data_IF_614436277284
#
_entry.id   IF_614436277284
#
_cell.length_a   1.000
_cell.length_b   1.000
_cell.length_c   1.000
_cell.angle_alpha   90.00
_cell.angle_beta   90.00
_cell.angle_gamma   90.00
#
_symmetry.space_group_name_H-M   'P 1'
#
loop_
_entity.id
_entity.type
_entity.pdbx_description
1 polymer ?
#
# COMPACT_ATOMS: atom_id res chain seq x y z
N UNK A 1 8.90 -19.01 33.05
CA UNK A 1 8.08 -18.10 32.15
C UNK A 1 9.45 -17.47 31.25
N UNK A 2 9.12 -18.23 30.02
CA UNK A 2 10.12 -18.13 28.96
C UNK A 2 9.66 -16.40 28.39
N UNK A 3 10.99 -15.96 28.10
CA UNK A 3 10.82 -14.53 27.68
C UNK A 3 10.94 -14.66 26.49
N UNK A 4 9.31 -14.21 26.06
CA UNK A 4 8.98 -14.16 24.65
C UNK A 4 10.09 -13.15 23.74
N UNK A 5 10.39 -13.48 22.84
CA UNK A 5 11.26 -12.74 22.04
C UNK A 5 10.69 -11.69 21.78
N UNK A 6 11.19 -10.12 22.43
CA UNK A 6 10.76 -9.27 22.26
C UNK A 6 10.06 -8.77 20.57
N UNK A 7 9.15 -8.69 19.69
CA UNK A 7 8.45 -8.11 18.55
C UNK A 7 10.29 -7.16 17.91
N UNK A 8 10.83 -8.10 16.85
CA UNK A 8 12.04 -8.04 16.40
C UNK A 8 11.74 -7.48 15.07
N UNK A 9 11.85 -5.92 14.36
CA UNK A 9 12.29 -5.49 13.12
C UNK A 9 13.63 -5.50 12.70
N UNK A 10 13.97 -5.59 11.43
CA UNK A 10 14.81 -6.01 10.65
C UNK A 10 15.06 -5.18 9.40
N UNK A 11 16.50 -4.50 9.55
CA UNK A 11 16.69 -4.06 7.84
C UNK A 11 17.68 -4.91 7.52
N UNK A 12 17.31 -4.97 6.32
CA UNK A 12 17.63 -5.76 4.89
C UNK A 12 18.15 -4.79 3.62
N UNK A 13 19.43 -4.66 3.47
CA UNK A 13 19.55 -4.04 2.20
C UNK A 13 19.38 -4.40 1.33
N UNK A 14 18.95 -4.04 0.24
CA UNK A 14 18.32 -3.96 -1.46
C UNK A 14 18.44 -3.57 -2.62
N UNK A 15 18.61 -4.28 -3.88
CA UNK A 15 18.99 -3.77 -4.93
C UNK A 15 18.04 -2.18 -5.65
N UNK A 16 16.99 -1.91 -4.22
CA UNK A 16 16.35 -1.06 -4.19
C UNK A 16 16.13 0.19 -3.50
N UNK A 17 16.85 -0.25 -2.12
CA UNK A 17 17.47 0.49 -1.29
C UNK A 17 16.99 -0.21 0.22
N UNK A 18 17.19 0.41 1.18
CA UNK A 18 17.02 -0.39 2.36
C UNK A 18 15.48 -0.51 2.23
N UNK A 19 15.18 -1.80 3.15
CA UNK A 19 14.14 -2.58 3.36
C UNK A 19 13.84 -2.73 5.25
N UNK A 20 13.28 -1.85 5.83
CA UNK A 20 12.27 -2.15 7.24
C UNK A 20 11.27 -3.00 7.57
N UNK A 21 11.73 -4.32 7.86
CA UNK A 21 10.51 -5.28 7.93
C UNK A 21 10.44 -5.60 9.31
N UNK A 22 9.15 -6.83 9.60
CA UNK A 22 9.30 -7.17 10.76
C UNK A 22 9.03 -8.48 10.58
N UNK A 23 9.14 -9.17 11.44
CA UNK A 23 8.70 -10.71 11.15
C UNK A 23 7.65 -11.15 12.31
N UNK A 24 6.49 -11.33 12.60
CA UNK A 24 5.76 -11.55 13.96
C UNK A 24 5.52 -13.02 13.65
N UNK A 25 5.80 -13.67 15.18
CA UNK A 25 5.43 -15.04 15.39
C UNK A 25 3.84 -15.39 14.73
N UNK A 26 3.78 -16.96 14.38
CA UNK A 26 2.32 -17.19 14.62
C UNK A 26 1.52 -16.85 15.84
N UNK A 27 0.31 -16.54 15.62
CA UNK A 27 -0.62 -16.44 16.51
C UNK A 27 -0.12 -14.92 17.46
N UNK A 28 0.89 -14.14 17.15
CA UNK A 28 1.00 -12.86 17.87
C UNK A 28 -0.08 -11.86 16.92
N UNK A 29 -0.85 -11.09 17.35
CA UNK A 29 -1.65 -9.76 16.74
C UNK A 29 -0.58 -8.74 16.33
N UNK A 30 -0.69 -8.42 15.35
CA UNK A 30 0.02 -7.16 14.89
C UNK A 30 -0.04 -5.74 15.50
N UNK A 31 0.78 -5.52 16.90
CA UNK A 31 0.44 -4.70 17.13
C UNK A 31 0.75 -3.14 16.51
N UNK A 32 0.03 -1.73 16.57
CA UNK A 32 0.18 -0.58 15.92
C UNK A 32 1.27 0.06 16.67
N UNK A 33 1.74 -0.42 17.78
CA UNK A 33 3.82 -0.08 18.05
C UNK A 33 4.28 -0.35 17.48
N UNK A 34 4.44 -1.54 16.99
CA UNK A 34 5.21 -2.39 15.70
C UNK A 34 5.67 -1.71 14.73
N UNK A 35 4.46 -0.83 14.26
CA UNK A 35 4.26 -0.62 12.57
C UNK A 35 4.83 1.05 13.22
N UNK A 36 4.64 1.80 14.09
CA UNK A 36 5.09 3.06 14.71
C UNK A 36 6.21 3.23 14.71
N UNK A 37 7.28 2.02 15.45
CA UNK A 37 8.36 2.07 15.57
C UNK A 37 9.20 1.51 14.42
N UNK A 38 8.55 0.75 13.80
CA UNK A 38 9.45 0.55 12.28
C UNK A 38 9.34 1.89 11.70
N UNK A 39 7.95 2.89 11.21
CA UNK A 39 8.36 3.91 10.50
C UNK A 39 9.01 4.98 11.43
N UNK A 40 9.19 5.18 12.72
CA UNK A 40 10.38 5.80 13.20
C UNK A 40 11.80 6.03 12.69
N UNK A 41 12.29 4.53 12.76
CA UNK A 41 13.32 4.02 12.35
C UNK A 41 13.74 4.36 10.85
N UNK A 42 12.79 3.99 10.22
CA UNK A 42 12.64 4.63 9.07
C UNK A 42 12.22 6.05 8.37
N UNK A 43 12.10 6.85 9.09
CA UNK A 43 12.43 8.39 9.18
C UNK A 43 13.72 8.88 9.60
N UNK A 44 14.22 7.97 10.58
CA UNK A 44 15.66 8.28 10.89
C UNK A 44 16.83 7.76 9.89
N UNK A 45 16.66 6.95 8.78
CA UNK A 45 17.77 6.63 7.93
C UNK A 45 17.05 6.71 7.25
N UNK A 46 15.84 7.51 6.64
CA UNK A 46 15.76 8.16 5.23
C UNK A 46 16.44 9.59 5.55
N UNK A 47 16.62 10.23 6.80
CA UNK A 47 17.29 11.34 7.03
C UNK A 47 18.84 11.17 7.10
N UNK A 48 19.63 10.18 7.42
CA UNK A 48 21.06 10.09 7.57
C UNK A 48 21.47 9.50 6.00
N UNK A 49 20.64 8.61 5.26
CA UNK A 49 20.69 8.24 3.62
C UNK A 49 20.06 9.29 3.17
N UNK A 50 20.38 10.72 2.81
CA UNK A 50 19.33 11.55 2.14
C UNK A 50 18.12 11.25 1.27
N UNK A 51 17.64 10.31 1.53
CA UNK A 51 16.77 9.54 1.00
C UNK A 51 15.32 10.71 1.12
N UNK A 52 14.66 11.41 -0.45
CA UNK A 52 13.48 11.64 -0.20
C UNK A 52 12.10 11.41 -0.06
N UNK A 53 11.49 9.88 -0.18
CA UNK A 53 10.62 8.97 -0.71
C UNK A 53 10.36 7.74 0.85
N UNK A 54 10.14 7.64 1.56
CA UNK A 54 9.62 6.80 2.34
C UNK A 54 8.48 6.28 2.05
N UNK A 55 8.16 4.71 1.07
CA UNK A 55 7.19 3.70 0.93
C UNK A 55 6.97 3.33 1.83
N UNK A 56 5.69 2.80 2.43
CA UNK A 56 5.25 1.96 3.91
C UNK A 56 4.11 1.16 2.93
N UNK A 57 4.50 -0.29 2.81
CA UNK A 57 3.76 -1.05 2.23
C UNK A 57 2.55 -1.39 4.22
N UNK A 58 0.91 -0.82 3.64
CA UNK A 58 0.12 -1.03 4.91
C UNK A 58 -0.04 -2.20 5.37
N UNK A 59 -1.04 -3.41 6.22
CA UNK A 59 -1.45 -3.90 6.61
C UNK A 59 -2.93 -3.99 5.62
N UNK A 60 -3.66 -4.96 5.29
CA UNK A 60 -5.09 -4.89 4.72
C UNK A 60 -5.78 -4.80 5.88
N UNK A 61 -7.18 -3.93 5.64
CA UNK A 61 -8.34 -3.68 6.93
C UNK A 61 -8.05 -2.51 7.11
N UNK A 62 -8.53 -2.24 8.41
CA UNK A 62 -9.16 -0.78 9.17
C UNK A 62 -8.55 -0.77 10.34
N UNK A 63 -7.63 -2.04 10.81
CA UNK A 63 -7.26 -2.07 12.51
C UNK A 63 -6.06 -0.89 12.58
N UNK A 64 -5.69 -1.30 14.47
CA UNK A 64 -4.90 0.20 14.76
C UNK A 64 -3.52 -0.30 14.01
N UNK A 65 -3.18 -1.24 13.32
CA UNK A 65 -1.58 -1.67 12.43
C UNK A 65 -2.03 -0.59 11.11
N UNK A 66 -3.56 -0.32 10.31
CA UNK A 66 -3.29 0.44 8.77
C UNK A 66 -3.78 1.99 10.01
N UNK A 67 -4.44 2.19 10.52
CA UNK A 67 -3.92 3.29 11.42
C UNK A 67 -2.73 3.73 11.75
N UNK A 68 -1.70 2.92 11.94
CA UNK A 68 -0.04 3.44 12.82
C UNK A 68 0.75 3.27 11.45
N UNK A 69 0.06 2.79 10.54
CA UNK A 69 0.46 3.08 9.07
C UNK A 69 0.54 4.26 8.62
N UNK A 70 -0.58 4.71 8.74
CA UNK A 70 -1.15 5.73 7.36
C UNK A 70 -1.05 7.56 8.57
N UNK A 71 -1.26 7.32 9.52
CA UNK A 71 -0.98 8.83 10.25
C UNK A 71 0.45 9.48 10.21
N UNK A 72 0.41 10.78 9.92
CA UNK A 72 1.51 11.53 9.70
C UNK A 72 2.58 10.77 8.40
N UNK A 73 1.48 10.65 7.62
CA UNK A 73 2.01 10.16 5.94
C UNK A 73 1.84 11.61 5.16
N UNK A 74 2.01 11.82 4.00
CA UNK A 74 2.38 12.74 2.82
C UNK A 74 0.79 12.33 2.09
N UNK A 75 0.91 11.05 1.63
CA UNK A 75 -0.34 10.86 0.80
C UNK A 75 -0.53 9.21 1.30
N UNK A 76 -1.63 8.30 1.18
CA UNK A 76 -2.21 7.53 1.49
C UNK A 76 -2.82 7.10 0.00
N UNK A 77 -2.19 5.70 -0.65
CA UNK A 77 -2.71 5.37 -1.72
C UNK A 77 -3.15 3.87 -1.04
N UNK A 78 -4.52 3.97 -1.56
CA UNK A 78 -5.84 2.87 -1.04
C UNK A 78 -5.63 1.77 -2.31
N UNK A 79 -5.33 0.82 -2.40
CA UNK A 79 -5.30 -0.09 -3.38
C UNK A 79 -6.52 -1.47 -2.84
N UNK A 80 -7.71 -1.50 -3.99
CA UNK A 80 -8.77 -2.17 -3.81
C UNK A 80 -8.78 -2.87 -5.20
N UNK A 81 -9.84 -3.73 -5.12
CA UNK A 81 -10.48 -4.76 -6.24
C UNK A 81 -11.98 -4.38 -6.18
N UNK A 82 -12.74 -4.86 -7.20
CA UNK A 82 -14.04 -4.28 -7.70
C UNK A 82 -14.83 -5.24 -6.99
N UNK A 83 -15.16 -5.63 -5.98
CA UNK A 83 -16.03 -6.64 -4.76
C UNK A 83 -16.50 -6.01 -4.00
N UNK A 84 -17.65 -6.21 -3.59
CA UNK A 84 -18.51 -5.71 -2.25
C UNK A 84 -17.67 -5.28 -1.12
N UNK A 85 -16.75 -6.76 -0.69
CA UNK A 85 -16.44 -6.53 0.43
C UNK A 85 -15.20 -5.32 0.45
N UNK A 86 -14.41 -5.47 -0.74
CA UNK A 86 -13.44 -4.41 -0.75
C UNK A 86 -13.92 -2.82 -0.75
N UNK A 87 -15.24 -2.37 -1.61
CA UNK A 87 -15.52 -1.74 -1.77
C UNK A 87 -16.37 -0.70 -0.19
N UNK A 88 -16.94 -1.95 0.54
CA UNK A 88 -17.60 -1.37 2.14
C UNK A 88 -15.96 -1.54 2.92
N UNK A 89 -15.03 -1.81 2.69
CA UNK A 89 -13.57 -1.87 3.00
C UNK A 89 -13.21 -1.20 2.52
N UNK A 90 -12.88 -0.10 1.52
CA UNK A 90 -12.77 0.67 1.09
C UNK A 90 -13.05 2.39 2.02
N UNK A 91 -14.61 2.07 1.58
CA UNK A 91 -15.20 3.33 2.25
C UNK A 91 -15.21 3.54 3.64
N UNK A 92 -15.01 2.48 4.83
CA UNK A 92 -14.19 2.93 6.45
C UNK A 92 -13.23 2.90 6.02
N UNK A 93 -11.76 2.98 5.07
CA UNK A 93 -10.51 3.12 5.43
C UNK A 93 -10.77 4.73 5.03
N UNK A 94 -11.39 5.16 4.03
CA UNK A 94 -11.87 6.59 3.69
C UNK A 94 -12.21 7.61 4.82
N UNK A 95 -12.93 6.81 5.82
CA UNK A 95 -13.93 7.82 6.68
C UNK A 95 -12.78 7.97 7.88
N UNK A 96 -11.83 6.74 7.95
CA UNK A 96 -10.79 6.57 8.75
C UNK A 96 -9.60 7.95 8.48
N UNK A 97 -9.42 7.95 7.49
CA UNK A 97 -8.23 8.78 6.42
C UNK A 97 -8.50 9.81 6.92
N UNK A 98 -9.72 10.40 6.56
CA UNK A 98 -10.38 11.80 6.49
C UNK A 98 -11.01 12.44 8.31
N UNK A 99 -10.86 11.41 9.07
CA UNK A 99 -10.99 11.82 10.67
C UNK A 99 -9.75 12.35 10.34
N UNK A 100 -8.47 11.60 10.39
CA UNK A 100 -6.92 11.82 10.70
C UNK A 100 -6.71 13.03 9.64
N UNK A 101 -7.41 13.77 9.16
CA UNK A 101 -6.85 14.28 8.24
C UNK A 101 -5.64 13.92 7.05
N UNK A 102 -5.73 13.03 6.81
CA UNK A 102 -4.51 12.27 5.64
C UNK A 102 -5.20 12.38 4.50
N UNK A 103 -4.28 13.30 3.58
CA UNK A 103 -4.76 12.85 2.05
C UNK A 103 -4.47 11.69 1.65
N UNK A 104 -6.07 11.39 0.97
CA UNK A 104 -5.33 10.14 0.34
C UNK A 104 -6.43 10.10 -1.73
N UNK A 105 -5.38 8.93 -1.86
CA UNK A 105 -6.48 8.47 -3.39
C UNK A 105 -6.37 7.63 -3.73
N UNK A 106 -6.69 6.45 -4.55
CA UNK A 106 -7.32 5.00 -5.17
C UNK A 106 -6.86 4.59 -6.24
N UNK A 107 -6.36 3.41 -6.31
CA UNK A 107 -6.27 2.49 -7.33
C UNK A 107 -6.93 1.55 -7.05
N UNK A 108 -7.69 1.08 -8.47
CA UNK A 108 -8.54 0.06 -8.31
C UNK A 108 -8.04 -1.26 -9.37
N UNK A 109 -7.51 -2.37 -8.31
CA UNK A 109 -6.93 -3.34 -8.93
C UNK A 109 -7.73 -4.07 -9.71
N UNK A 110 -7.09 -5.17 -11.19
CA UNK A 110 -7.96 -6.38 -11.52
C UNK A 110 -9.49 -5.71 -12.16
N UNK A 111 -9.59 -4.07 -12.21
CA UNK A 111 -10.62 -3.34 -13.05
C UNK A 111 -11.97 -4.69 -13.99
N UNK A 112 -10.86 -5.14 -14.67
CA UNK A 112 -11.37 -5.80 -15.89
C UNK A 112 -12.52 -6.83 -15.71
N UNK A 113 -12.14 -7.48 -13.96
CA UNK A 113 -12.89 -8.74 -13.65
C UNK A 113 -14.23 -8.37 -13.51
N UNK A 114 -14.98 -7.05 -13.00
CA UNK A 114 -15.89 -6.60 -12.71
C UNK A 114 -16.45 -4.81 -13.05
N UNK A 115 -15.86 -4.30 -14.30
CA UNK A 115 -16.14 -3.47 -14.81
C UNK A 115 -17.18 -2.39 -14.33
N UNK A 116 -18.32 -2.91 -14.11
CA UNK A 116 -19.58 -2.44 -13.45
C UNK A 116 -19.60 -1.88 -12.05
N UNK A 117 -18.75 -2.81 -11.34
CA UNK A 117 -18.49 -2.49 -9.69
C UNK A 117 -17.38 -1.30 -9.92
N UNK A 118 -15.63 -1.32 -10.81
CA UNK A 118 -14.95 -0.55 -10.60
C UNK A 118 -15.66 0.65 -11.05
N UNK A 119 -16.84 0.95 -11.90
CA UNK A 119 -16.69 2.76 -12.37
C UNK A 119 -17.71 3.04 -11.61
N UNK A 120 -18.50 2.18 -10.72
CA UNK A 120 -18.82 2.77 -9.23
C UNK A 120 -18.58 2.82 -8.08
N UNK A 121 -17.59 2.21 -7.41
CA UNK A 121 -16.54 2.65 -6.69
C UNK A 121 -15.57 4.04 -7.23
N UNK A 122 -14.68 3.99 -8.46
CA UNK A 122 -14.68 5.08 -9.27
C UNK A 122 -15.35 6.24 -8.78
N UNK A 123 -16.41 6.40 -9.03
CA UNK A 123 -17.90 7.18 -8.85
C UNK A 123 -17.53 7.71 -7.72
N UNK A 124 -18.27 6.56 -6.63
CA UNK A 124 -18.20 6.97 -5.25
C UNK A 124 -16.70 7.59 -4.97
N UNK A 125 -15.54 7.18 -4.98
CA UNK A 125 -14.65 7.97 -4.77
C UNK A 125 -14.05 9.37 -4.79
N UNK A 126 -14.81 10.09 -6.02
CA UNK A 126 -14.68 11.45 -6.91
C UNK A 126 -15.71 11.73 -5.65
N UNK A 127 -16.99 11.40 -5.50
CA UNK A 127 -17.85 12.05 -4.76
C UNK A 127 -17.29 12.74 -3.63
N UNK A 128 -16.58 11.56 -3.07
CA UNK A 128 -15.83 11.79 -1.78
C UNK A 128 -14.46 12.69 -1.95
N UNK A 129 -14.35 13.15 -2.95
CA UNK A 129 -12.90 14.09 -2.85
C UNK A 129 -11.58 13.17 -2.90
N UNK A 130 -12.29 11.77 -3.25
CA UNK A 130 -10.81 10.67 -4.08
C UNK A 130 -10.43 10.66 -5.08
N UNK A 131 -9.30 10.57 -5.21
CA UNK A 131 -9.22 10.54 -7.10
C UNK A 131 -8.70 9.48 -7.00
N UNK A 132 -8.84 9.07 -8.41
CA UNK A 132 -8.88 7.56 -8.76
C UNK A 132 -7.55 7.64 -9.89
N UNK A 133 -6.30 7.27 -9.33
CA UNK A 133 -5.26 7.57 -9.78
C UNK A 133 -4.92 6.37 -11.10
N UNK A 134 -5.62 5.68 -10.89
CA UNK A 134 -5.82 4.41 -11.99
C UNK A 134 -6.65 3.05 -12.09
N UNK A 135 -6.68 2.82 -12.83
CA UNK A 135 -7.09 0.88 -12.83
C UNK A 135 -6.44 0.31 -13.68
N UNK A 136 -6.01 -0.93 -13.11
CA UNK A 136 -5.12 -1.96 -13.37
C UNK A 136 -5.87 -3.40 -13.95
N UNK A 137 -5.35 -4.00 -15.23
CA UNK A 137 -6.45 -5.05 -15.40
C UNK A 137 -5.67 -6.41 -14.98
N UNK A 138 -6.35 -7.35 -14.97
CA UNK A 138 -6.09 -8.81 -14.25
C UNK A 138 -4.84 -9.54 -15.42
N UNK A 139 -4.02 -9.42 -14.59
CA UNK A 139 -3.00 -10.50 -15.59
C UNK A 139 -2.33 -11.54 -14.76
N UNK A 140 -2.43 -12.49 -15.17
CA UNK A 140 -1.54 -13.80 -14.82
C UNK A 140 -0.19 -14.16 -14.71
N UNK A 141 0.70 -12.53 -15.52
CA UNK A 141 1.39 -12.66 -15.44
C UNK A 141 2.70 -11.39 -14.33
N UNK A 142 1.33 -11.35 -13.55
CA UNK A 142 2.00 -10.36 -11.98
C UNK A 142 2.14 -11.57 -11.12
N UNK A 143 1.86 -12.76 -11.38
CA UNK A 143 1.60 -14.11 -10.50
C UNK A 143 3.16 -14.83 -10.97
N UNK A 144 3.49 -15.09 -12.10
CA UNK A 144 4.65 -15.44 -12.37
C UNK A 144 5.69 -14.49 -12.28
N UNK A 145 5.73 -13.19 -12.52
CA UNK A 145 6.39 -12.83 -11.93
C UNK A 145 7.23 -12.79 -10.32
N UNK A 146 5.80 -12.65 -9.27
CA UNK A 146 6.37 -12.86 -7.76
C UNK A 146 6.82 -13.90 -7.80
N UNK A 147 6.08 -15.35 -8.51
CA UNK A 147 7.19 -16.65 -8.40
C UNK A 147 8.74 -16.66 -8.70
N UNK A 148 8.95 -15.71 -10.17
CA UNK A 148 10.58 -15.75 -10.37
C UNK A 148 10.84 -14.29 -9.16
N UNK A 149 10.19 -13.62 -8.39
CA UNK A 149 11.14 -12.99 -6.86
C UNK A 149 10.90 -10.99 -7.59
N UNK A 150 11.11 -10.99 -8.97
CA UNK A 150 10.75 -9.69 -9.87
C UNK A 150 9.61 -9.41 -9.55
N UNK A 151 9.98 -7.88 -9.98
CA UNK A 151 8.35 -6.93 -9.90
C UNK A 151 7.75 -7.28 -11.33
N UNK A 152 6.60 -7.10 -11.75
CA UNK A 152 5.96 -7.07 -13.27
C UNK A 152 6.83 -6.19 -14.28
N UNK A 153 6.20 -4.74 -13.82
CA UNK A 153 7.39 -3.87 -14.09
C UNK A 153 8.43 -3.95 -15.21
N UNK A 154 9.53 -5.43 -14.51
CA UNK A 154 10.71 -5.76 -15.07
C UNK A 154 10.42 -7.10 -15.68
N UNK A 155 9.69 -7.70 -15.22
CA UNK A 155 9.43 -9.37 -15.83
C UNK A 155 8.87 -9.41 -17.24
N UNK A 156 7.78 -8.07 -17.45
CA UNK A 156 6.66 -8.28 -18.57
C UNK A 156 6.85 -6.37 -18.65
N UNK A 157 7.82 -5.97 -19.04
CA UNK A 157 7.56 -3.99 -19.18
C UNK A 157 7.29 -3.57 -20.59
N UNK A 158 6.46 -4.24 -21.19
CA UNK A 158 5.44 -3.80 -21.89
C UNK A 158 4.49 -4.52 -21.90
N UNK A 159 4.00 -5.09 -20.42
CA UNK A 159 2.37 -5.23 -20.56
C UNK A 159 1.54 -4.51 -20.26
N UNK A 160 0.37 -4.68 -20.36
CA UNK A 160 -0.76 -3.63 -20.32
C UNK A 160 -0.48 -3.10 -19.02
N UNK A 161 -0.51 -4.34 -17.85
CA UNK A 161 -0.30 -3.88 -16.14
C UNK A 161 1.12 -3.09 -16.33
N UNK A 162 1.58 -3.58 -16.68
CA UNK A 162 3.34 -2.55 -16.20
C UNK A 162 3.22 -1.31 -16.97
N UNK A 163 2.64 -1.08 -18.06
CA UNK A 163 2.10 0.75 -18.59
C UNK A 163 0.84 1.42 -17.38
N UNK A 164 0.09 0.49 -16.67
CA UNK A 164 -0.72 1.19 -16.30
C UNK A 164 -0.41 1.47 -14.84
N UNK A 165 1.11 0.61 -14.43
CA UNK A 165 1.39 1.16 -13.01
C UNK A 165 2.72 1.99 -12.96
N UNK A 166 3.37 2.14 -14.38
CA UNK A 166 3.92 3.28 -14.22
C UNK A 166 2.84 4.90 -14.63
N UNK A 167 2.21 4.64 -14.95
CA UNK A 167 1.32 6.21 -15.54
C UNK A 167 0.66 5.80 -13.90
N UNK A 168 0.04 5.10 -12.93
CA UNK A 168 -0.59 5.40 -11.82
C UNK A 168 1.37 5.68 -10.91
N UNK A 169 1.97 5.89 -10.77
CA UNK A 169 3.30 6.38 -10.32
C UNK A 169 3.91 7.36 -10.65
N UNK A 170 3.29 7.69 -11.86
CA UNK A 170 3.70 9.19 -12.45
C UNK A 170 2.60 10.09 -11.80
N UNK A 171 1.26 9.88 -11.89
CA UNK A 171 0.38 10.48 -10.96
C UNK A 171 0.18 10.37 -9.74
N UNK A 172 0.99 9.54 -8.97
CA UNK A 172 0.95 9.64 -7.63
C UNK A 172 2.32 10.53 -6.71
N UNK A 173 3.50 10.49 -8.11
CA UNK A 173 4.85 10.95 -7.71
C UNK A 173 4.60 13.23 -8.02
N UNK A 174 3.51 13.17 -9.04
CA UNK A 174 2.74 14.78 -8.86
C UNK A 174 1.83 15.05 -8.04
N UNK A 175 1.72 14.44 -6.60
CA UNK A 175 1.02 14.76 -5.85
C UNK A 175 1.77 14.70 -4.23
N UNK A 176 3.02 13.83 -4.32
CA UNK A 176 4.00 14.37 -3.25
C UNK A 176 4.58 15.39 -3.82
#
# INVERSE_FOLDING_TARGET
>A
MVPQPAQSWMWSDTRFGPLLHARLPAGQENSGKLVTRIREESRLIAGEEERELILIDGPPGIGCPTIAASVGTDLALLVTEPTISADHDLQRIIATLDHFHIPAVALINKADVNPEQAEAMAVDCRTRGIDVMGELPFDTGVTQAMVDGRPVTEYLPESEVSHALRGVWERVEARL
#
